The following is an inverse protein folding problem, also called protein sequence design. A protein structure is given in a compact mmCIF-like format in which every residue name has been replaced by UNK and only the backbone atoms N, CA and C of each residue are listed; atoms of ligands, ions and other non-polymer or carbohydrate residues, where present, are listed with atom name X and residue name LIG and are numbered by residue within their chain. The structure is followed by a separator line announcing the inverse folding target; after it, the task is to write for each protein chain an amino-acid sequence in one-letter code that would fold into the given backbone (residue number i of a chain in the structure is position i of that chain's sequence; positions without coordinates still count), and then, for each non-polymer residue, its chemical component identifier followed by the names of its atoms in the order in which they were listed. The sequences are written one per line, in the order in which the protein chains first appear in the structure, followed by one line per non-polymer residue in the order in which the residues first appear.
data_IF_419025441437
#
_entry.id   IF_419025441437
#
_cell.length_a   1.000
_cell.length_b   1.000
_cell.length_c   1.000
_cell.angle_alpha   90.00
_cell.angle_beta   90.00
_cell.angle_gamma   90.00
#
_symmetry.space_group_name_H-M   'P 1'
#
loop_
_entity.id
_entity.type
_entity.pdbx_description
1 polymer ?
#
# COMPACT_ATOMS: atom_id res chain seq x y z
N UNK A 1 -4.21 20.36 -14.71
CA UNK A 1 -4.17 18.97 -14.30
C UNK A 1 -2.76 18.48 -14.03
N UNK A 2 -2.65 17.33 -13.38
CA UNK A 2 -1.35 16.76 -13.05
C UNK A 2 -1.46 15.27 -12.76
N UNK A 3 -0.33 14.58 -12.76
CA UNK A 3 -0.30 13.14 -12.49
C UNK A 3 -1.21 12.79 -11.32
N UNK A 4 -1.54 11.51 -11.19
CA UNK A 4 -2.41 11.07 -10.11
C UNK A 4 -3.19 9.82 -10.47
N UNK A 5 -2.48 8.71 -10.63
CA UNK A 5 -3.12 7.45 -10.97
C UNK A 5 -2.99 6.45 -9.83
N UNK A 6 -3.65 5.30 -9.98
CA UNK A 6 -3.61 4.26 -8.95
C UNK A 6 -2.61 3.17 -9.31
N UNK A 7 -2.45 2.93 -10.61
CA UNK A 7 -1.52 1.92 -11.09
C UNK A 7 -0.08 2.42 -11.03
N UNK A 8 0.09 3.73 -11.18
CA UNK A 8 1.41 4.35 -11.15
C UNK A 8 1.95 4.41 -9.73
N UNK A 9 2.91 3.54 -9.43
CA UNK A 9 3.50 3.50 -8.10
C UNK A 9 4.27 4.79 -7.80
N UNK A 10 4.86 5.37 -8.84
CA UNK A 10 5.62 6.60 -8.70
C UNK A 10 4.71 7.77 -8.32
N UNK A 11 3.41 7.51 -8.30
CA UNK A 11 2.43 8.54 -7.96
C UNK A 11 2.04 8.45 -6.49
N UNK A 12 1.85 7.23 -6.00
CA UNK A 12 1.48 7.01 -4.61
C UNK A 12 2.62 6.35 -3.84
N UNK A 13 3.85 6.63 -4.25
CA UNK A 13 5.02 6.06 -3.60
C UNK A 13 6.12 7.11 -3.44
N UNK A 14 6.69 7.18 -2.24
CA UNK A 14 7.75 8.14 -1.95
C UNK A 14 9.03 7.43 -1.55
N UNK A 15 9.04 6.85 -0.36
CA UNK A 15 10.21 6.14 0.12
C UNK A 15 10.08 5.72 1.57
N UNK A 16 11.21 5.51 2.23
CA UNK A 16 11.22 5.10 3.63
C UNK A 16 11.01 6.30 4.55
N UNK A 17 10.00 6.21 5.41
CA UNK A 17 9.70 7.29 6.35
C UNK A 17 9.32 6.74 7.71
N UNK A 18 10.18 6.96 8.70
CA UNK A 18 9.93 6.48 10.05
C UNK A 18 8.57 6.93 10.55
N UNK A 19 8.27 6.63 11.81
CA UNK A 19 7.00 7.01 12.41
C UNK A 19 6.90 8.52 12.58
N UNK A 20 7.97 9.12 13.11
CA UNK A 20 8.01 10.56 13.32
C UNK A 20 8.15 11.31 12.00
N UNK A 21 8.93 10.74 11.09
CA UNK A 21 9.14 11.36 9.78
C UNK A 21 7.87 11.30 8.94
N UNK A 22 7.27 10.11 8.86
CA UNK A 22 6.05 9.92 8.09
C UNK A 22 4.92 10.81 8.61
N UNK A 23 4.82 10.90 9.93
CA UNK A 23 3.78 11.71 10.56
C UNK A 23 4.10 13.20 10.44
N UNK A 24 5.38 13.54 10.59
CA UNK A 24 5.82 14.92 10.50
C UNK A 24 5.13 15.64 9.34
N UNK A 25 5.08 14.98 8.19
CA UNK A 25 4.46 15.55 7.00
C UNK A 25 3.04 15.02 6.83
N UNK A 26 2.82 13.79 7.27
CA UNK A 26 1.51 13.16 7.16
C UNK A 26 0.66 13.44 8.40
N UNK A 27 0.80 14.64 8.94
CA UNK A 27 0.05 15.04 10.12
C UNK A 27 -1.36 15.49 9.75
N UNK A 28 -2.14 14.57 9.19
CA UNK A 28 -3.50 14.89 8.79
C UNK A 28 -3.59 16.21 8.05
N UNK A 29 -3.15 16.21 6.79
CA UNK A 29 -3.18 17.41 5.97
C UNK A 29 -4.58 17.66 5.42
N UNK A 30 -5.01 16.80 4.50
CA UNK A 30 -6.33 16.93 3.90
C UNK A 30 -7.35 16.08 4.64
N UNK A 31 -8.63 16.35 4.40
CA UNK A 31 -9.71 15.61 5.04
C UNK A 31 -9.30 14.16 5.29
N UNK A 32 -8.49 13.61 4.38
CA UNK A 32 -8.04 12.24 4.51
C UNK A 32 -7.12 11.82 3.38
N UNK A 33 -5.82 11.86 3.63
CA UNK A 33 -4.83 11.47 2.63
C UNK A 33 -4.02 10.27 3.09
N UNK A 34 -3.69 9.39 2.15
CA UNK A 34 -2.91 8.20 2.46
C UNK A 34 -1.51 8.29 1.86
N UNK A 35 -0.56 7.60 2.48
CA UNK A 35 0.82 7.61 2.01
C UNK A 35 1.44 6.21 2.12
N UNK A 36 2.26 5.86 1.14
CA UNK A 36 2.92 4.56 1.13
C UNK A 36 4.37 4.67 1.59
N UNK A 37 4.69 3.97 2.67
CA UNK A 37 6.04 3.99 3.22
C UNK A 37 6.88 2.84 2.66
N UNK A 38 8.18 3.08 2.50
CA UNK A 38 9.08 2.06 1.98
C UNK A 38 9.65 1.21 3.10
N UNK A 39 8.98 0.10 3.40
CA UNK A 39 9.42 -0.80 4.46
C UNK A 39 10.90 -1.14 4.30
N UNK A 40 11.53 -1.56 5.40
CA UNK A 40 12.94 -1.92 5.38
C UNK A 40 13.16 -3.28 6.03
N UNK A 41 12.90 -3.35 7.33
CA UNK A 41 13.07 -4.60 8.08
C UNK A 41 12.60 -5.79 7.26
N UNK A 42 11.33 -5.77 6.86
CA UNK A 42 10.76 -6.86 6.08
C UNK A 42 11.64 -7.20 4.88
N UNK A 43 11.69 -8.49 4.53
CA UNK A 43 12.50 -8.97 3.41
C UNK A 43 11.94 -8.52 2.06
N UNK A 44 10.67 -8.13 2.05
CA UNK A 44 10.03 -7.69 0.82
C UNK A 44 8.58 -7.32 1.02
N UNK A 45 8.31 -6.51 2.05
CA UNK A 45 6.95 -6.08 2.35
C UNK A 45 6.80 -4.58 2.17
N UNK A 46 5.56 -4.11 2.14
CA UNK A 46 5.29 -2.69 1.97
C UNK A 46 4.40 -2.16 3.10
N UNK A 47 4.73 -0.97 3.60
CA UNK A 47 3.96 -0.36 4.68
C UNK A 47 3.07 0.75 4.15
N UNK A 48 1.80 0.72 4.55
CA UNK A 48 0.84 1.73 4.12
C UNK A 48 0.41 2.61 5.29
N UNK A 49 0.56 3.92 5.12
CA UNK A 49 0.19 4.87 6.17
C UNK A 49 -1.08 5.63 5.79
N UNK A 50 -2.01 5.73 6.74
CA UNK A 50 -3.27 6.42 6.51
C UNK A 50 -3.48 7.53 7.54
N UNK A 51 -3.95 8.68 7.07
CA UNK A 51 -4.19 9.82 7.95
C UNK A 51 -5.69 10.02 8.18
N UNK A 52 -6.07 10.26 9.43
CA UNK A 52 -7.47 10.47 9.78
C UNK A 52 -7.59 11.16 11.13
N UNK A 53 -8.66 11.93 11.30
CA UNK A 53 -8.90 12.65 12.54
C UNK A 53 -7.59 13.15 13.14
N UNK A 54 -6.71 13.67 12.29
CA UNK A 54 -5.42 14.17 12.74
C UNK A 54 -4.57 13.05 13.32
N UNK A 55 -4.58 11.90 12.65
CA UNK A 55 -3.81 10.75 13.10
C UNK A 55 -3.04 10.12 11.94
N UNK A 56 -2.34 9.03 12.23
CA UNK A 56 -1.56 8.33 11.21
C UNK A 56 -1.39 6.86 11.56
N UNK A 57 -2.14 6.00 10.87
CA UNK A 57 -2.07 4.56 11.12
C UNK A 57 -1.20 3.87 10.07
N UNK A 58 -0.48 2.83 10.50
CA UNK A 58 0.39 2.09 9.61
C UNK A 58 -0.09 0.65 9.45
N UNK A 59 -0.12 0.17 8.21
CA UNK A 59 -0.56 -1.19 7.92
C UNK A 59 0.45 -1.91 7.04
N UNK A 60 0.87 -3.10 7.49
CA UNK A 60 1.83 -3.89 6.74
C UNK A 60 1.14 -4.74 5.68
N UNK A 61 1.63 -4.66 4.45
CA UNK A 61 1.06 -5.42 3.35
C UNK A 61 1.98 -6.58 2.94
N UNK A 62 1.44 -7.79 2.96
CA UNK A 62 2.20 -8.97 2.60
C UNK A 62 2.05 -9.29 1.11
N UNK A 63 3.15 -9.68 0.48
CA UNK A 63 3.15 -10.00 -0.94
C UNK A 63 3.78 -11.37 -1.19
N UNK A 64 3.02 -12.42 -0.91
CA UNK A 64 3.50 -13.78 -1.09
C UNK A 64 4.36 -13.88 -2.35
N UNK A 65 3.74 -13.64 -3.50
CA UNK A 65 4.46 -13.71 -4.76
C UNK A 65 5.55 -14.76 -4.75
N UNK A 66 5.15 -16.03 -4.62
CA UNK A 66 6.09 -17.16 -4.59
C UNK A 66 6.75 -17.40 -5.95
N UNK A 67 8.03 -17.05 -6.04
CA UNK A 67 8.78 -17.23 -7.28
C UNK A 67 8.73 -18.68 -7.74
N UNK A 68 9.23 -19.59 -6.88
CA UNK A 68 9.26 -21.02 -7.18
C UNK A 68 7.87 -21.65 -7.17
N UNK A 69 7.55 -22.39 -8.24
CA UNK A 69 6.25 -23.05 -8.39
C UNK A 69 6.08 -24.21 -7.41
N UNK A 70 4.86 -24.39 -6.91
CA UNK A 70 4.57 -25.46 -5.97
C UNK A 70 3.20 -26.07 -6.24
N UNK A 71 3.20 -27.27 -6.83
CA UNK A 71 1.96 -27.99 -7.16
C UNK A 71 1.24 -28.49 -5.91
N UNK A 72 -0.09 -28.31 -5.89
CA UNK A 72 -0.93 -28.74 -4.76
C UNK A 72 -1.04 -30.26 -4.67
N UNK A 73 -0.68 -30.94 -5.75
CA UNK A 73 -0.73 -32.40 -5.78
C UNK A 73 0.64 -33.00 -5.52
N UNK A 74 0.66 -34.25 -5.03
CA UNK A 74 1.90 -34.97 -4.73
C UNK A 74 2.67 -35.35 -5.99
N UNK A 75 1.94 -35.60 -7.07
CA UNK A 75 2.55 -35.98 -8.34
C UNK A 75 1.98 -35.16 -9.49
N UNK A 76 2.74 -34.16 -9.94
CA UNK A 76 2.30 -33.31 -11.04
C UNK A 76 3.38 -32.29 -11.40
N UNK A 77 3.56 -32.05 -12.70
CA UNK A 77 4.55 -31.10 -13.21
C UNK A 77 4.19 -29.65 -12.89
N UNK A 78 5.20 -28.86 -12.51
CA UNK A 78 5.01 -27.44 -12.17
C UNK A 78 4.67 -26.59 -13.40
N UNK A 79 3.62 -25.76 -13.27
CA UNK A 79 3.17 -24.88 -14.35
C UNK A 79 4.17 -23.76 -14.64
N UNK A 80 3.71 -22.74 -15.37
CA UNK A 80 4.57 -21.62 -15.70
C UNK A 80 3.88 -20.29 -15.52
N UNK A 81 2.60 -20.24 -15.86
CA UNK A 81 1.82 -19.01 -15.74
C UNK A 81 1.06 -18.98 -14.42
N UNK A 82 1.58 -18.23 -13.46
CA UNK A 82 0.95 -18.11 -12.14
C UNK A 82 0.86 -16.65 -11.71
N UNK A 83 -0.38 -16.20 -11.44
CA UNK A 83 -0.63 -14.82 -11.02
C UNK A 83 -0.11 -14.54 -9.61
N UNK A 84 0.26 -13.29 -9.36
CA UNK A 84 0.78 -12.89 -8.05
C UNK A 84 -0.36 -12.69 -7.06
N UNK A 85 -0.03 -12.77 -5.77
CA UNK A 85 -1.02 -12.59 -4.72
C UNK A 85 -0.56 -11.56 -3.70
N UNK A 86 -1.47 -10.69 -3.29
CA UNK A 86 -1.15 -9.64 -2.31
C UNK A 86 -2.19 -9.60 -1.20
N UNK A 87 -1.72 -9.55 0.04
CA UNK A 87 -2.61 -9.51 1.19
C UNK A 87 -2.24 -8.36 2.13
N UNK A 88 -3.25 -7.68 2.65
CA UNK A 88 -3.03 -6.56 3.56
C UNK A 88 -3.84 -6.72 4.84
N UNK A 89 -3.16 -6.62 5.98
CA UNK A 89 -3.84 -6.75 7.26
C UNK A 89 -4.61 -8.05 7.37
N UNK A 90 -5.93 -7.95 7.28
CA UNK A 90 -6.79 -9.13 7.38
C UNK A 90 -7.61 -9.30 6.10
N UNK A 91 -7.16 -8.68 5.02
CA UNK A 91 -7.85 -8.77 3.74
C UNK A 91 -6.88 -9.14 2.62
N UNK A 92 -7.41 -9.77 1.57
CA UNK A 92 -6.59 -10.18 0.44
C UNK A 92 -6.98 -9.40 -0.82
N UNK A 93 -6.04 -9.31 -1.76
CA UNK A 93 -6.28 -8.60 -3.01
C UNK A 93 -5.44 -9.18 -4.14
N UNK A 94 -5.50 -8.55 -5.31
CA UNK A 94 -4.74 -9.00 -6.46
C UNK A 94 -3.39 -8.31 -6.53
N UNK A 95 -3.37 -7.02 -6.19
CA UNK A 95 -2.13 -6.24 -6.21
C UNK A 95 -2.28 -4.97 -5.39
N UNK A 96 -1.23 -4.15 -5.38
CA UNK A 96 -1.24 -2.90 -4.64
C UNK A 96 -2.36 -1.99 -5.12
N UNK A 97 -2.48 -1.86 -6.45
CA UNK A 97 -3.51 -1.02 -7.08
C UNK A 97 -4.91 -1.60 -6.91
N UNK A 98 -4.99 -2.91 -6.71
CA UNK A 98 -6.26 -3.58 -6.53
C UNK A 98 -6.93 -3.17 -5.22
N UNK A 99 -6.15 -3.18 -4.14
CA UNK A 99 -6.66 -2.81 -2.83
C UNK A 99 -6.79 -1.29 -2.70
N UNK A 100 -5.82 -0.58 -3.27
CA UNK A 100 -5.82 0.88 -3.22
C UNK A 100 -7.01 1.45 -4.00
N UNK A 101 -7.37 0.78 -5.09
CA UNK A 101 -8.49 1.22 -5.92
C UNK A 101 -9.82 0.83 -5.28
N UNK A 102 -9.87 -0.37 -4.71
CA UNK A 102 -11.09 -0.85 -4.07
C UNK A 102 -11.36 -0.10 -2.77
N UNK A 103 -10.30 0.44 -2.17
CA UNK A 103 -10.43 1.19 -0.93
C UNK A 103 -10.34 2.69 -1.18
N UNK A 104 -10.08 3.06 -2.43
CA UNK A 104 -9.97 4.46 -2.81
C UNK A 104 -11.28 5.20 -2.55
N UNK A 105 -12.35 4.43 -2.35
CA UNK A 105 -13.66 5.02 -2.08
C UNK A 105 -14.35 4.30 -0.93
N UNK A 106 -13.72 3.26 -0.41
CA UNK A 106 -14.27 2.49 0.70
C UNK A 106 -13.38 2.60 1.93
N UNK A 107 -13.95 2.30 3.09
CA UNK A 107 -13.20 2.36 4.35
C UNK A 107 -12.42 1.08 4.58
N UNK A 108 -11.16 1.22 4.98
CA UNK A 108 -10.30 0.07 5.24
C UNK A 108 -10.41 -0.37 6.70
N UNK A 109 -10.47 0.61 7.60
CA UNK A 109 -10.57 0.32 9.03
C UNK A 109 -11.63 1.21 9.68
N UNK A 110 -11.29 2.49 9.84
CA UNK A 110 -12.21 3.45 10.46
C UNK A 110 -12.26 4.75 9.67
N UNK A 111 -12.02 4.65 8.36
CA UNK A 111 -12.04 5.82 7.49
C UNK A 111 -11.84 5.43 6.03
N UNK A 112 -12.26 6.31 5.13
CA UNK A 112 -12.13 6.05 3.70
C UNK A 112 -10.74 6.42 3.19
N UNK A 113 -10.55 6.33 1.88
CA UNK A 113 -9.27 6.65 1.27
C UNK A 113 -9.43 7.73 0.21
N UNK A 114 -8.54 8.72 0.23
CA UNK A 114 -8.58 9.81 -0.74
C UNK A 114 -7.21 10.02 -1.38
N UNK A 115 -7.14 10.99 -2.29
CA UNK A 115 -5.89 11.30 -2.98
C UNK A 115 -4.70 11.10 -2.05
N UNK A 116 -3.53 10.80 -2.64
CA UNK A 116 -2.29 10.58 -1.88
C UNK A 116 -1.76 11.87 -1.27
N UNK A 117 -1.05 11.74 -0.15
CA UNK A 117 -0.48 12.89 0.54
C UNK A 117 0.59 13.56 -0.31
N UNK A 118 0.64 14.89 -0.27
CA UNK A 118 1.61 15.65 -1.03
C UNK A 118 2.97 14.95 -1.04
N UNK A 119 3.65 14.99 -2.18
CA UNK A 119 4.95 14.36 -2.33
C UNK A 119 6.01 15.12 -1.54
N UNK A 120 5.78 16.41 -1.34
CA UNK A 120 6.72 17.25 -0.61
C UNK A 120 6.21 17.54 0.80
N UNK A 121 7.09 18.06 1.65
CA UNK A 121 6.73 18.38 3.02
C UNK A 121 6.34 19.85 3.16
N UNK A 122 5.65 20.36 2.15
CA UNK A 122 5.22 21.76 2.15
C UNK A 122 3.97 21.94 1.29
N UNK A 123 2.97 22.61 1.85
CA UNK A 123 1.73 22.84 1.12
C UNK A 123 1.86 23.95 0.11
N UNK A 124 1.84 23.59 -1.17
CA UNK A 124 1.96 24.57 -2.25
C UNK A 124 0.67 24.65 -3.05
#
# INVERSE_FOLDING_TARGET
GAMGDSEERSSWYWGRLSRQEAVALLQGQRHGVFLVRDSSTSPGDYVLSVSENSRVSHYIINSSGPRPPVPPSPAQPPPGVSPSRLRIGDQEFDSLPALLEFYKIHYLDTTTLIEPVSRSRQGR
#
